data_IF_262309394609
#
_entry.id   IF_262309394609
#
_cell.length_a   1.000
_cell.length_b   1.000
_cell.length_c   1.000
_cell.angle_alpha   90.00
_cell.angle_beta   90.00
_cell.angle_gamma   90.00
#
_symmetry.space_group_name_H-M   'P 1'
#
loop_
_entity.id
_entity.type
_entity.pdbx_description
1 polymer ?
#
# COMPACT_ATOMS: atom_id res chain seq x y z
N UNK A 1 22.08 -46.91 4.08
CA UNK A 1 20.78 -46.71 3.80
C UNK A 1 21.46 -45.21 2.56
N UNK A 2 20.90 -45.58 1.67
CA UNK A 2 20.55 -44.13 0.98
C UNK A 2 19.89 -43.53 0.61
N UNK A 3 19.40 -42.26 0.60
CA UNK A 3 18.31 -41.25 0.32
C UNK A 3 18.21 -41.48 -1.07
N UNK A 4 16.83 -42.21 -2.02
CA UNK A 4 17.36 -41.72 -3.21
C UNK A 4 16.41 -40.22 -3.55
N UNK A 5 17.31 -39.83 -4.40
CA UNK A 5 16.94 -37.64 -4.73
C UNK A 5 15.30 -38.07 -5.77
N UNK A 6 14.80 -37.34 -5.14
CA UNK A 6 13.17 -37.18 -6.08
C UNK A 6 13.76 -36.67 -6.76
N UNK A 7 13.20 -37.35 -8.02
CA UNK A 7 12.78 -36.88 -9.41
C UNK A 7 12.01 -35.43 -9.66
N UNK A 8 13.39 -34.66 -10.12
CA UNK A 8 12.96 -33.45 -10.19
C UNK A 8 11.62 -32.95 -10.86
N UNK A 9 10.53 -32.56 -10.67
CA UNK A 9 9.21 -32.21 -11.25
C UNK A 9 9.51 -31.18 -11.90
N UNK A 10 9.05 -31.65 -13.50
CA UNK A 10 9.40 -30.52 -14.85
C UNK A 10 8.21 -29.81 -14.18
N UNK A 11 9.05 -28.02 -14.29
CA UNK A 11 8.07 -27.33 -14.47
C UNK A 11 7.19 -27.46 -15.43
N UNK A 12 5.89 -26.44 -15.28
CA UNK A 12 5.10 -26.77 -16.55
C UNK A 12 5.31 -26.03 -18.03
N UNK A 13 5.32 -25.83 -18.90
CA UNK A 13 5.90 -25.38 -20.36
C UNK A 13 5.40 -23.78 -19.80
N UNK A 14 6.44 -23.03 -19.82
CA UNK A 14 5.69 -21.44 -19.88
C UNK A 14 4.56 -20.82 -21.17
N UNK A 15 3.76 -20.74 -20.90
CA UNK A 15 3.04 -19.85 -22.21
C UNK A 15 3.62 -19.33 -23.40
N UNK A 16 4.02 -19.98 -24.32
CA UNK A 16 5.16 -19.70 -25.95
C UNK A 16 3.92 -18.39 -26.09
N UNK A 17 3.21 -17.64 -26.00
CA UNK A 17 2.20 -16.52 -26.71
C UNK A 17 2.96 -15.67 -25.68
N UNK A 18 2.78 -15.07 -24.34
CA UNK A 18 3.80 -14.08 -24.10
C UNK A 18 5.21 -13.71 -24.61
N UNK A 19 6.01 -14.58 -25.13
CA UNK A 19 7.36 -14.29 -25.33
C UNK A 19 7.57 -14.14 -27.23
N UNK A 20 6.06 -13.74 -27.82
CA UNK A 20 5.73 -13.60 -29.43
C UNK A 20 5.59 -11.93 -29.55
N UNK A 21 5.17 -12.23 -28.60
CA UNK A 21 4.11 -10.38 -28.54
C UNK A 21 5.60 -9.09 -28.36
N UNK A 22 6.11 -9.38 -27.46
CA UNK A 22 7.55 -8.34 -27.28
C UNK A 22 8.84 -8.77 -27.99
N UNK A 23 8.45 -9.17 -29.15
CA UNK A 23 9.64 -9.26 -30.38
C UNK A 23 9.33 -7.97 -30.88
N UNK A 24 8.44 -6.68 -30.93
CA UNK A 24 8.91 -5.20 -31.29
C UNK A 24 9.34 -4.37 -30.77
N UNK A 25 9.60 -4.34 -29.31
CA UNK A 25 9.90 -3.27 -28.80
C UNK A 25 11.11 -3.35 -27.68
N UNK A 26 12.10 -2.17 -27.65
CA UNK A 26 13.16 -2.08 -26.81
C UNK A 26 12.75 -2.89 -25.51
N UNK A 27 13.29 -3.63 -25.16
CA UNK A 27 12.79 -4.01 -23.49
C UNK A 27 13.22 -2.61 -22.95
N UNK A 28 12.13 -1.92 -22.33
CA UNK A 28 12.43 -0.90 -20.78
C UNK A 28 13.37 -1.45 -19.75
N UNK A 29 13.67 -2.60 -19.83
CA UNK A 29 14.64 -3.06 -18.78
C UNK A 29 15.88 -3.68 -19.28
N UNK A 30 17.54 -3.01 -18.86
CA UNK A 30 18.23 -4.34 -19.68
C UNK A 30 18.66 -5.22 -18.34
N UNK A 31 18.53 -6.24 -18.60
CA UNK A 31 19.43 -7.51 -17.24
C UNK A 31 20.80 -7.67 -17.61
N UNK A 32 21.26 -7.39 -16.40
CA UNK A 32 22.73 -7.17 -15.96
C UNK A 32 23.18 -8.05 -15.29
N UNK A 33 24.47 -8.92 -15.86
CA UNK A 33 25.10 -9.75 -14.50
C UNK A 33 25.65 -8.56 -13.77
N UNK A 34 25.87 -9.39 -12.12
CA UNK A 34 26.14 -8.65 -11.08
C UNK A 34 27.84 -7.78 -11.64
N UNK A 35 28.96 -8.82 -12.60
CA UNK A 35 29.62 -8.07 -13.25
C UNK A 35 29.67 -6.74 -13.79
N UNK A 36 28.71 -7.07 -14.47
CA UNK A 36 28.49 -6.15 -15.26
C UNK A 36 27.67 -4.52 -14.54
N UNK A 37 27.23 -4.75 -13.45
CA UNK A 37 26.56 -3.93 -12.71
C UNK A 37 28.01 -3.16 -11.63
N UNK A 38 28.37 -4.36 -11.27
CA UNK A 38 29.65 -3.71 -10.64
C UNK A 38 30.79 -3.27 -11.86
N UNK A 39 30.74 -3.33 -12.72
CA UNK A 39 31.56 -2.16 -14.03
C UNK A 39 31.29 -0.87 -14.29
N UNK A 40 29.43 -0.67 -14.20
CA UNK A 40 29.05 0.47 -14.52
C UNK A 40 29.93 1.71 -13.26
N UNK A 41 29.88 2.54 -13.38
CA UNK A 41 30.28 4.41 -12.23
C UNK A 41 29.66 3.75 -11.28
N UNK A 42 29.66 4.34 -10.54
CA UNK A 42 28.63 4.17 -9.30
C UNK A 42 28.54 5.55 -9.78
N UNK A 43 26.63 6.02 -9.16
CA UNK A 43 26.12 6.57 -9.55
C UNK A 43 26.93 8.02 -8.80
N UNK A 44 26.71 9.11 -9.32
CA UNK A 44 27.21 10.30 -8.93
C UNK A 44 26.15 10.98 -7.38
N UNK A 45 26.54 11.18 -6.21
CA UNK A 45 25.19 10.64 -5.45
C UNK A 45 23.87 11.89 -5.68
N UNK A 46 23.75 12.26 -6.34
CA UNK A 46 22.82 12.70 -6.77
C UNK A 46 21.41 12.38 -6.51
N UNK A 47 20.89 11.06 -6.24
CA UNK A 47 19.65 10.77 -6.24
C UNK A 47 19.09 10.77 -4.05
N UNK A 48 20.12 11.68 -3.37
CA UNK A 48 19.96 11.66 -2.11
C UNK A 48 19.09 13.39 -1.87
N UNK A 49 18.16 13.09 -1.38
CA UNK A 49 17.37 14.34 -1.07
C UNK A 49 17.60 14.85 0.49
N UNK A 50 18.01 13.71 1.72
CA UNK A 50 17.81 14.05 2.38
C UNK A 50 19.29 13.46 3.15
N UNK A 51 21.01 13.18 2.37
CA UNK A 51 21.34 12.58 2.84
C UNK A 51 21.17 10.47 2.59
N UNK A 52 21.48 9.61 2.98
CA UNK A 52 20.82 8.27 3.24
C UNK A 52 19.67 7.96 3.63
N UNK A 53 18.89 9.66 4.30
CA UNK A 53 17.62 8.72 5.13
C UNK A 53 16.50 9.12 3.64
N UNK A 54 16.69 9.79 3.00
CA UNK A 54 15.62 9.80 1.75
C UNK A 54 16.50 9.93 0.52
N UNK A 55 16.26 8.53 -0.39
CA UNK A 55 16.61 8.64 -1.53
C UNK A 55 15.60 8.38 -2.65
N UNK A 56 16.04 8.84 -3.56
CA UNK A 56 15.13 9.10 -5.14
C UNK A 56 15.03 8.01 -5.46
N UNK A 57 13.64 7.54 -5.58
CA UNK A 57 13.21 6.03 -6.43
C UNK A 57 13.39 5.03 -5.56
N UNK A 58 14.08 5.05 -3.87
CA UNK A 58 13.82 4.57 -2.31
C UNK A 58 12.47 4.40 -2.05
N UNK A 59 12.48 3.37 -1.05
CA UNK A 59 11.10 3.54 0.01
C UNK A 59 11.84 3.48 1.34
N UNK A 60 11.66 4.51 1.82
CA UNK A 60 11.94 4.82 3.55
C UNK A 60 10.53 4.38 4.44
N UNK A 61 11.41 3.47 4.91
CA UNK A 61 10.49 2.96 6.09
C UNK A 61 10.96 3.08 7.59
N UNK A 62 9.94 4.04 8.25
CA UNK A 62 10.15 4.39 9.63
C UNK A 62 9.37 3.67 10.80
N UNK A 63 10.09 2.82 11.53
CA UNK A 63 9.02 1.73 12.33
C UNK A 63 9.45 2.86 13.97
N UNK A 64 8.08 2.27 14.61
CA UNK A 64 8.43 2.70 15.91
C UNK A 64 6.72 2.19 16.64
N UNK A 65 6.85 1.58 18.04
CA UNK A 65 5.39 2.32 18.82
C UNK A 65 4.99 3.20 18.79
N UNK A 66 3.65 2.81 19.10
CA UNK A 66 2.60 3.78 19.46
C UNK A 66 3.73 5.47 20.34
N UNK A 67 3.10 6.35 20.04
CA UNK A 67 3.52 7.62 21.02
C UNK A 67 5.20 7.53 20.75
N UNK A 68 6.17 6.61 19.84
CA UNK A 68 7.71 6.86 19.81
C UNK A 68 8.49 8.11 18.74
N UNK A 69 7.07 9.02 18.52
CA UNK A 69 7.60 10.03 17.61
C UNK A 69 7.81 10.18 16.18
N UNK A 70 6.93 8.59 15.62
CA UNK A 70 7.13 8.83 13.78
C UNK A 70 6.50 10.02 13.05
N UNK A 71 5.68 10.44 13.50
CA UNK A 71 4.78 11.38 12.29
C UNK A 71 5.75 13.02 13.13
N UNK A 72 6.42 12.61 13.90
CA UNK A 72 6.93 14.13 14.38
C UNK A 72 8.10 14.06 13.55
N UNK A 73 9.03 12.94 13.84
CA UNK A 73 10.20 12.57 12.67
C UNK A 73 10.11 12.57 11.60
N UNK A 74 8.74 12.22 11.00
CA UNK A 74 8.48 12.15 9.51
C UNK A 74 8.54 13.72 9.13
N UNK A 75 7.15 14.34 9.90
CA UNK A 75 7.29 15.63 9.44
C UNK A 75 8.67 16.60 9.63
N UNK A 76 9.38 16.48 10.02
CA UNK A 76 10.80 17.20 10.27
C UNK A 76 11.66 16.55 8.91
N UNK A 77 11.44 15.35 8.96
CA UNK A 77 12.37 14.99 7.17
C UNK A 77 11.91 15.63 6.45
N UNK A 78 10.56 15.77 6.15
CA UNK A 78 9.71 16.27 4.90
C UNK A 78 10.09 17.69 5.34
N UNK A 79 9.74 18.78 6.51
CA UNK A 79 10.73 20.20 6.19
C UNK A 79 12.15 19.91 5.84
N UNK A 80 12.91 19.76 6.60
CA UNK A 80 14.06 19.73 5.94
C UNK A 80 14.89 19.27 4.48
N UNK A 81 13.73 18.36 3.84
CA UNK A 81 13.52 17.56 2.47
C UNK A 81 13.31 19.21 1.46
N UNK A 82 12.00 19.42 2.07
CA UNK A 82 11.71 20.63 1.15
C UNK A 82 12.16 21.99 1.01
N UNK A 83 12.39 21.99 2.23
CA UNK A 83 13.15 23.47 2.43
C UNK A 83 14.76 23.64 2.75
N UNK A 84 15.31 22.52 2.13
CA UNK A 84 16.58 22.55 2.08
C UNK A 84 17.03 22.74 3.33
N UNK A 85 16.71 22.67 4.54
CA UNK A 85 17.07 22.85 5.96
C UNK A 85 18.16 22.14 6.49
N UNK A 86 18.55 22.07 7.10
CA UNK A 86 19.89 20.99 8.07
C UNK A 86 18.97 20.01 8.92
N UNK A 87 19.19 18.61 9.06
CA UNK A 87 18.94 17.58 9.82
C UNK A 87 19.49 16.20 9.81
N UNK A 88 20.30 15.62 11.34
CA UNK A 88 20.82 14.94 11.66
C UNK A 88 22.45 15.16 10.66
N UNK A 89 22.78 16.71 10.54
CA UNK A 89 23.52 16.94 9.66
C UNK A 89 23.98 16.73 8.24
N UNK A 90 22.69 16.37 7.61
CA UNK A 90 21.88 16.62 6.57
C UNK A 90 21.20 17.37 6.03
N UNK A 91 21.86 17.81 4.68
CA UNK A 91 20.63 18.77 4.03
C UNK A 91 19.67 18.55 2.91
N UNK A 92 18.90 19.03 3.09
CA UNK A 92 17.68 18.82 2.21
C UNK A 92 17.95 19.13 0.61
N UNK A 93 18.06 18.85 -0.33
CA UNK A 93 17.76 19.05 -1.66
C UNK A 93 17.49 20.76 -1.96
N UNK A 94 16.62 20.78 -1.16
CA UNK A 94 15.50 21.84 -1.42
C UNK A 94 14.69 21.79 -2.60
N UNK A 95 13.75 22.62 -2.84
CA UNK A 95 12.34 22.88 -4.03
C UNK A 95 11.93 21.53 -4.44
N UNK A 96 11.83 20.43 -3.52
CA UNK A 96 11.23 19.30 -3.35
C UNK A 96 9.64 19.52 -3.20
N UNK A 97 8.58 19.27 -3.85
CA UNK A 97 7.29 18.81 -3.84
C UNK A 97 7.04 17.58 -3.33
N UNK A 98 5.85 17.61 -2.30
CA UNK A 98 5.44 15.71 -1.67
C UNK A 98 4.41 16.32 -1.37
N UNK A 99 3.69 14.77 -1.41
CA UNK A 99 2.47 14.88 -1.16
C UNK A 99 2.61 13.75 0.18
N UNK A 100 2.11 14.34 1.37
CA UNK A 100 1.89 13.61 2.75
C UNK A 100 0.25 12.99 2.63
N UNK A 101 -0.32 11.54 2.66
CA UNK A 101 -1.03 11.09 2.48
C UNK A 101 -1.47 10.51 4.03
N UNK A 102 -1.99 10.89 5.05
CA UNK A 102 -2.16 10.89 6.58
C UNK A 102 -3.77 10.06 6.77
N UNK A 103 -3.80 8.88 7.00
CA UNK A 103 -4.58 7.70 7.31
C UNK A 103 -5.14 7.43 8.30
N UNK A 104 -4.44 8.21 9.95
CA UNK A 104 -4.47 8.11 10.82
C UNK A 104 -5.04 9.24 11.66
N UNK A 105 -4.53 10.98 11.52
CA UNK A 105 -4.64 11.80 12.07
C UNK A 105 -5.63 12.97 11.79
N UNK A 106 -6.62 13.18 12.35
CA UNK A 106 -7.63 14.33 12.54
C UNK A 106 -7.10 15.66 11.81
N UNK A 107 -8.01 16.24 11.32
CA UNK A 107 -7.34 17.28 10.59
C UNK A 107 -6.68 18.40 11.33
N UNK A 108 -7.09 18.64 12.83
CA UNK A 108 -6.65 19.43 13.57
C UNK A 108 -5.29 18.89 14.15
N UNK A 109 -5.00 17.64 14.17
CA UNK A 109 -3.50 17.07 14.60
C UNK A 109 -2.62 17.57 13.15
N UNK A 110 -2.85 17.16 12.01
CA UNK A 110 -2.29 17.53 11.29
C UNK A 110 -1.64 18.87 10.95
N UNK A 111 -2.88 19.83 10.76
CA UNK A 111 -2.66 21.31 11.01
C UNK A 111 -1.21 21.51 11.92
N UNK A 112 -1.64 20.37 13.09
CA UNK A 112 -0.76 21.35 14.38
C UNK A 112 0.83 20.65 13.74
N UNK A 113 0.73 19.53 13.49
CA UNK A 113 2.17 18.88 12.76
C UNK A 113 2.96 19.63 11.75
N UNK A 114 1.99 20.44 11.14
CA UNK A 114 2.61 20.99 9.69
C UNK A 114 3.11 22.96 10.53
N UNK A 115 2.14 23.27 11.14
CA UNK A 115 2.51 24.35 11.62
C UNK A 115 4.25 24.11 12.62
N UNK A 116 4.41 23.17 13.41
CA UNK A 116 5.30 22.59 14.58
C UNK A 116 6.50 22.55 13.74
N UNK A 117 6.07 21.40 12.29
CA UNK A 117 7.24 21.43 11.20
C UNK A 117 7.73 23.45 10.23
N UNK A 118 7.10 24.27 10.59
CA UNK A 118 7.01 24.99 9.79
C UNK A 118 7.23 25.24 8.68
N UNK A 119 5.49 24.36 8.13
CA UNK A 119 5.27 23.99 6.31
C UNK A 119 3.50 24.53 6.28
N UNK A 120 2.79 25.09 7.39
CA UNK A 120 1.58 25.54 6.89
C UNK A 120 1.46 26.52 6.28
N UNK A 121 2.50 27.20 5.23
CA UNK A 121 2.51 27.65 4.33
C UNK A 121 3.32 27.24 3.28
N UNK A 122 3.64 26.51 3.26
CA UNK A 122 4.41 25.59 1.86
C UNK A 122 3.59 25.51 1.16
N UNK A 123 3.24 26.00 0.08
CA UNK A 123 2.90 25.37 -1.58
C UNK A 123 3.25 24.17 -1.79
N UNK A 124 4.65 23.48 -1.41
CA UNK A 124 5.34 22.39 -2.01
C UNK A 124 4.71 21.36 -1.32
N UNK A 125 3.98 21.34 -0.39
CA UNK A 125 3.43 20.30 0.32
C UNK A 125 1.84 20.04 -0.14
N UNK A 126 1.12 19.14 -0.73
CA UNK A 126 -0.26 18.95 -0.84
C UNK A 126 -0.15 18.17 0.27
N UNK A 127 -1.47 17.69 0.83
CA UNK A 127 -1.83 16.89 2.23
C UNK A 127 -3.36 16.55 1.67
N UNK A 128 -3.48 15.18 2.03
CA UNK A 128 -4.67 14.71 1.71
C UNK A 128 -4.84 13.69 3.07
N UNK A 129 -5.82 14.21 3.83
CA UNK A 129 -6.71 13.48 4.85
C UNK A 129 -7.52 12.44 4.30
N UNK A 130 -6.81 10.91 4.65
CA UNK A 130 -8.11 9.95 4.70
C UNK A 130 -9.28 9.47 5.56
N UNK A 131 -10.47 9.81 5.14
CA UNK A 131 -11.14 9.76 6.30
C UNK A 131 -10.79 8.60 6.95
N UNK A 132 -11.74 8.06 8.19
CA UNK A 132 -11.39 7.47 9.43
C UNK A 132 -12.02 5.91 8.68
N UNK A 133 -11.80 5.10 9.15
CA UNK A 133 -13.20 3.75 8.54
C UNK A 133 -13.15 3.70 7.33
N UNK A 134 -12.10 3.60 6.29
CA UNK A 134 -11.73 3.21 5.34
C UNK A 134 -10.94 2.08 5.36
N UNK A 135 -11.56 0.72 4.76
CA UNK A 135 -11.05 -0.39 5.08
C UNK A 135 -10.44 -0.72 3.48
N UNK A 136 -8.98 -0.24 3.64
CA UNK A 136 -7.76 -0.58 2.36
C UNK A 136 -7.31 -1.58 2.04
N UNK A 137 -7.12 -2.52 3.60
CA UNK A 137 -6.76 -3.88 3.01
C UNK A 137 -7.65 -4.90 2.65
N UNK A 138 -9.25 -4.44 3.12
CA UNK A 138 -9.82 -5.65 2.05
C UNK A 138 -11.00 -4.92 1.67
N UNK A 139 -11.45 -3.19 1.12
CA UNK A 139 -11.86 -2.64 -0.32
C UNK A 139 -11.15 -2.16 -0.87
N UNK A 140 -10.90 -3.15 -2.75
CA UNK A 140 -10.41 -2.83 -3.79
C UNK A 140 -10.85 -1.61 -4.23
N UNK A 141 -11.98 -0.55 -4.30
CA UNK A 141 -12.42 0.37 -4.68
C UNK A 141 -11.89 1.35 -3.74
N UNK A 142 -12.07 1.94 -1.89
CA UNK A 142 -11.37 2.96 -1.42
C UNK A 142 -9.71 2.59 -1.84
N UNK A 143 -9.44 1.32 -1.83
CA UNK A 143 -7.91 1.51 -2.20
C UNK A 143 -7.25 2.41 -3.52
N UNK A 144 -8.80 1.89 -4.70
CA UNK A 144 -8.44 3.11 -5.75
C UNK A 144 -8.74 4.02 -5.64
N UNK A 145 -9.46 4.78 -5.43
CA UNK A 145 -9.58 6.14 -4.90
C UNK A 145 -8.79 7.00 -4.24
N UNK A 146 -8.04 5.80 -3.63
CA UNK A 146 -6.67 7.06 -2.49
C UNK A 146 -5.83 6.47 -3.94
N UNK A 147 -5.73 5.96 -4.66
CA UNK A 147 -4.31 5.65 -5.84
C UNK A 147 -5.27 6.60 -6.76
N UNK A 148 -6.02 7.29 -6.87
CA UNK A 148 -6.59 7.63 -8.17
C UNK A 148 -6.39 9.87 -7.36
N UNK A 149 -6.31 9.48 -5.91
CA UNK A 149 -6.12 10.75 -5.81
C UNK A 149 -4.18 11.27 -5.66
N UNK A 150 -3.74 9.88 -5.47
CA UNK A 150 -2.62 9.74 -5.66
C UNK A 150 -2.03 10.34 -7.14
N UNK A 151 -3.09 9.33 -8.54
CA UNK A 151 -3.06 9.90 -9.74
C UNK A 151 -3.02 11.02 -10.04
N UNK A 152 -3.83 11.60 -9.31
CA UNK A 152 -4.25 13.13 -9.88
C UNK A 152 -3.26 14.12 -9.44
N UNK A 153 -3.23 13.95 -8.38
CA UNK A 153 -1.42 14.96 -8.19
C UNK A 153 -0.50 14.77 -8.61
N UNK A 154 -0.40 13.43 -9.02
CA UNK A 154 0.84 13.07 -9.96
C UNK A 154 0.90 13.82 -11.38
N UNK A 155 -1.00 13.68 -11.92
CA UNK A 155 -0.80 14.94 -13.42
C UNK A 155 -0.81 16.29 -13.48
N UNK A 156 -0.65 16.50 -11.74
CA UNK A 156 -0.06 17.92 -11.73
C UNK A 156 0.85 18.15 -11.60
N UNK A 157 1.99 17.38 -11.10
CA UNK A 157 3.27 17.56 -11.30
C UNK A 157 4.02 15.77 -11.52
N UNK A 158 5.12 16.07 -12.65
CA UNK A 158 5.41 14.75 -12.87
C UNK A 158 5.42 13.26 -12.31
N UNK A 159 5.01 12.19 -12.90
CA UNK A 159 5.38 10.98 -12.89
C UNK A 159 6.00 10.21 -11.40
N UNK A 160 5.39 10.14 -10.61
CA UNK A 160 5.43 9.57 -9.47
C UNK A 160 5.00 8.26 -9.83
N UNK A 161 5.81 7.05 -9.33
CA UNK A 161 4.74 5.09 -9.27
C UNK A 161 4.62 5.07 -8.16
N UNK A 162 2.90 4.71 -7.87
CA UNK A 162 2.03 4.00 -6.70
C UNK A 162 2.70 3.01 -6.52
N UNK A 163 3.55 2.52 -5.00
CA UNK A 163 3.81 1.74 -4.34
C UNK A 163 3.19 1.53 -3.00
N UNK A 164 1.97 1.58 -2.90
CA UNK A 164 1.15 0.84 -1.76
C UNK A 164 1.23 -1.05 -1.86
N UNK A 165 2.19 -1.12 -0.97
CA UNK A 165 1.90 -2.88 -0.47
C UNK A 165 2.60 -2.77 0.75
N UNK A 166 2.13 -2.20 1.58
CA UNK A 166 2.24 -2.97 2.96
C UNK A 166 2.63 -4.61 3.15
N UNK A 167 3.68 -5.11 3.38
CA UNK A 167 4.04 -6.41 3.82
C UNK A 167 3.62 -6.17 5.34
N UNK A 168 2.58 -7.24 5.65
CA UNK A 168 2.04 -7.88 7.18
C UNK A 168 2.45 -9.25 7.27
N UNK A 169 3.07 -9.14 8.51
CA UNK A 169 4.15 -11.19 8.27
C UNK A 169 3.45 -11.46 8.90
N UNK A 170 2.18 -12.20 8.37
CA UNK A 170 1.44 -13.42 8.76
C UNK A 170 1.09 -14.58 7.41
N UNK A 171 1.95 -14.73 6.46
CA UNK A 171 1.37 -15.64 5.28
C UNK A 171 -0.49 -14.61 5.04
N UNK A 172 0.36 -13.59 4.50
CA UNK A 172 -0.79 -12.99 3.63
C UNK A 172 -0.88 -14.12 2.12
N UNK A 173 -2.22 -14.68 1.70
CA UNK A 173 -1.97 -15.65 1.36
C UNK A 173 -2.86 -14.94 0.09
N UNK A 174 -1.99 -14.74 -1.23
CA UNK A 174 -2.34 -14.29 -2.55
C UNK A 174 -4.23 -14.93 -2.85
N UNK A 175 -5.20 -14.45 -1.95
CA UNK A 175 -6.21 -15.34 -2.71
C UNK A 175 -6.65 -15.07 -4.03
N UNK A 176 -6.02 -14.00 -4.70
CA UNK A 176 -6.53 -13.90 -6.06
C UNK A 176 -5.47 -14.46 -7.05
N UNK A 177 -3.80 -15.18 -6.58
CA UNK A 177 -3.49 -15.97 -7.57
C UNK A 177 -4.26 -16.85 -7.62
N UNK A 178 -4.11 -17.46 -5.83
CA UNK A 178 -5.14 -19.08 -5.48
C UNK A 178 -6.14 -19.20 -6.93
N UNK A 179 -7.23 -17.93 -6.37
CA UNK A 179 -8.03 -18.20 -7.07
C UNK A 179 -7.59 -18.51 -8.77
N UNK A 180 -6.81 -17.53 -9.69
CA UNK A 180 -6.65 -17.98 -10.95
C UNK A 180 -5.56 -19.34 -11.58
N UNK A 181 -5.21 -19.76 -10.10
CA UNK A 181 -4.30 -20.88 -10.18
C UNK A 181 -5.35 -22.08 -10.13
N UNK A 182 -6.22 -21.85 -9.37
CA UNK A 182 -7.31 -23.54 -9.14
C UNK A 182 -8.05 -22.93 -10.36
N UNK A 183 -8.63 -21.80 -11.17
CA UNK A 183 -9.29 -21.78 -12.41
C UNK A 183 -9.01 -21.88 -13.66
N UNK A 184 -7.28 -22.04 -13.63
CA UNK A 184 -6.75 -22.06 -15.09
C UNK A 184 -7.08 -23.60 -15.74
N UNK A 185 -7.28 -24.50 -15.18
CA UNK A 185 -7.81 -25.47 -15.79
C UNK A 185 -9.06 -25.09 -16.96
N UNK A 186 -9.88 -24.29 -16.69
CA UNK A 186 -10.69 -23.68 -17.59
C UNK A 186 -12.19 -24.37 -17.53
N UNK A 187 -11.99 -25.46 -15.85
CA UNK A 187 -13.58 -25.88 -15.50
C UNK A 187 -14.22 -24.53 -14.78
N UNK A 188 -15.98 -25.31 -15.39
CA UNK A 188 -16.93 -24.19 -14.54
C UNK A 188 -16.39 -24.53 -12.63
N UNK A 189 -16.23 -23.67 -12.25
CA UNK A 189 -16.26 -24.31 -10.10
C UNK A 189 -17.49 -23.35 -9.88
N UNK A 190 -17.84 -24.43 -8.91
CA UNK A 190 -19.04 -23.06 -8.26
C UNK A 190 -18.13 -22.79 -6.12
N UNK A 191 -18.71 -21.43 -6.09
CA UNK A 191 -18.00 -21.36 -4.50
C UNK A 191 -18.11 -22.69 -3.44
N UNK A 192 -18.90 -23.14 -3.53
CA UNK A 192 -18.65 -24.85 -2.82
C UNK A 192 -17.05 -24.93 -3.17
N UNK A 193 -17.10 -25.48 -4.48
CA UNK A 193 -15.57 -26.00 -5.06
C UNK A 193 -14.73 -25.18 -4.29
N UNK A 194 -14.45 -24.04 -4.74
CA UNK A 194 -13.58 -22.92 -4.36
C UNK A 194 -13.28 -22.96 -2.89
N UNK A 195 -13.99 -23.53 -2.09
CA UNK A 195 -13.90 -23.28 -0.72
C UNK A 195 -12.97 -24.28 -0.20
N UNK A 196 -13.28 -25.76 -0.63
CA UNK A 196 -12.53 -26.72 -0.24
C UNK A 196 -11.46 -26.68 -0.25
N UNK A 197 -10.84 -27.16 0.89
CA UNK A 197 -8.86 -27.30 1.12
C UNK A 197 -8.33 -27.60 -0.34
N UNK A 198 -6.78 -27.20 -0.29
CA UNK A 198 -6.10 -27.30 -1.75
C UNK A 198 -5.86 -28.40 -2.40
N UNK A 199 -5.68 -29.68 -1.56
CA UNK A 199 -5.49 -30.90 -1.44
C UNK A 199 -6.81 -31.67 -1.96
N UNK A 200 -7.95 -30.88 -1.82
CA UNK A 200 -9.44 -30.94 -2.50
C UNK A 200 -9.83 -30.53 -3.61
N UNK A 201 -8.82 -29.94 -4.58
CA UNK A 201 -9.02 -28.85 -5.60
C UNK A 201 -9.67 -27.57 -5.26
N UNK A 202 -9.53 -26.76 -3.92
CA UNK A 202 -10.40 -25.68 -3.64
C UNK A 202 -9.28 -24.57 -3.31
N UNK A 203 -9.15 -23.86 -2.73
CA UNK A 203 -8.08 -22.46 -2.11
C UNK A 203 -8.72 -22.40 -0.39
N UNK A 204 -9.38 -23.47 -0.20
CA UNK A 204 -9.80 -23.77 1.50
C UNK A 204 -9.75 -21.98 2.14
N UNK A 205 -10.26 -21.06 1.91
CA UNK A 205 -10.35 -19.97 1.93
C UNK A 205 -11.87 -19.79 2.29
N UNK A 206 -12.42 -18.72 3.10
CA UNK A 206 -13.62 -18.32 3.78
C UNK A 206 -14.51 -17.65 2.50
N UNK A 207 -15.70 -18.58 2.12
CA UNK A 207 -16.62 -17.53 1.43
C UNK A 207 -17.18 -15.88 1.44
N UNK A 208 -16.75 -15.58 2.55
CA UNK A 208 -16.62 -13.85 2.42
C UNK A 208 -15.35 -13.15 2.06
N UNK A 209 -14.21 -13.96 2.37
CA UNK A 209 -13.20 -14.10 1.27
C UNK A 209 -12.83 -13.81 -0.16
N UNK A 210 -13.70 -15.06 -0.66
CA UNK A 210 -13.39 -15.46 -1.90
C UNK A 210 -14.28 -14.81 -2.79
N UNK A 211 -15.87 -14.33 -2.27
CA UNK A 211 -16.61 -14.01 -3.62
C UNK A 211 -16.10 -12.41 -3.90
N UNK A 212 -16.00 -11.37 -2.81
CA UNK A 212 -15.45 -10.25 -3.45
C UNK A 212 -14.34 -10.07 -4.01
N UNK A 213 -13.84 -11.21 -4.21
CA UNK A 213 -12.32 -11.27 -5.20
C UNK A 213 -12.97 -12.16 -5.97
N UNK A 214 -13.75 -13.18 -6.35
CA UNK A 214 -14.73 -13.41 -7.75
C UNK A 214 -15.20 -12.20 -8.20
N UNK A 215 -15.94 -11.22 -7.79
CA UNK A 215 -16.55 -10.17 -8.58
C UNK A 215 -15.75 -9.51 -8.82
N UNK A 216 -14.47 -8.71 -8.15
CA UNK A 216 -14.04 -7.96 -8.65
C UNK A 216 -12.82 -8.47 -10.00
N UNK A 217 -12.35 -9.98 -10.03
CA UNK A 217 -12.13 -10.48 -11.49
C UNK A 217 -12.88 -10.71 -12.09
N UNK A 218 -14.15 -10.97 -12.05
CA UNK A 218 -15.04 -10.53 -13.20
C UNK A 218 -15.37 -9.36 -13.43
N UNK A 219 -15.42 -8.04 -12.76
CA UNK A 219 -15.26 -6.77 -13.57
C UNK A 219 -14.32 -6.82 -14.09
N UNK A 220 -13.37 -6.88 -13.83
CA UNK A 220 -11.69 -7.04 -14.75
C UNK A 220 -11.95 -7.66 -16.04
N UNK A 221 -13.03 -8.65 -15.92
CA UNK A 221 -13.28 -9.56 -17.72
C UNK A 221 -11.69 -10.63 -16.81
N UNK A 222 -10.84 -11.12 -15.86
CA UNK A 222 -10.36 -12.33 -16.08
C UNK A 222 -11.13 -13.43 -15.90
N UNK A 223 -12.54 -13.21 -15.16
CA UNK A 223 -13.47 -14.43 -15.02
C UNK A 223 -14.25 -14.56 -15.81
N UNK A 224 -14.92 -15.73 -16.56
CA UNK A 224 -16.49 -15.69 -16.64
C UNK A 224 -17.29 -16.38 -15.95
N UNK A 225 -18.75 -15.28 -15.06
CA UNK A 225 -19.24 -16.13 -14.71
C UNK A 225 -20.97 -16.28 -15.10
N UNK A 226 -21.02 -17.59 -14.73
CA UNK A 226 -22.52 -18.30 -15.30
C UNK A 226 -23.41 -18.98 -14.68
N UNK A 227 -24.82 -18.63 -14.74
CA UNK A 227 -25.41 -19.45 -13.82
C UNK A 227 -26.15 -20.54 -14.65
N UNK A 228 -25.85 -22.14 -14.10
CA UNK A 228 -26.03 -23.38 -14.54
C UNK A 228 -25.06 -23.47 -16.13
N UNK A 229 -24.12 -23.81 -16.32
CA UNK A 229 -23.25 -24.05 -17.34
C UNK A 229 -23.39 -25.28 -17.82
N UNK A 230 -23.14 -26.07 -18.87
CA UNK A 230 -23.66 -27.21 -19.31
C UNK A 230 -22.37 -28.08 -18.52
N UNK A 231 -23.30 -28.85 -18.09
CA UNK A 231 -23.02 -29.88 -17.25
C UNK A 231 -22.83 -29.77 -15.71
N UNK A 232 -23.09 -28.55 -14.85
CA UNK A 232 -23.75 -27.95 -13.85
C UNK A 232 -25.19 -27.96 -13.32
N UNK A 233 -25.63 -27.70 -12.56
CA UNK A 233 -26.87 -27.53 -12.17
C UNK A 233 -27.65 -26.39 -12.48
N UNK A 234 -28.27 -26.47 -12.73
CA UNK A 234 -29.71 -25.27 -13.56
C UNK A 234 -29.10 -23.72 -12.69
N UNK A 235 -29.20 -24.01 -11.27
CA UNK A 235 -29.48 -22.63 -10.55
C UNK A 235 -27.68 -22.29 -10.00
N UNK A 236 -26.50 -23.38 -10.31
CA UNK A 236 -25.39 -22.88 -9.67
C UNK A 236 -24.80 -21.76 -10.22
N UNK A 237 -24.26 -20.92 -9.45
CA UNK A 237 -23.47 -19.58 -9.76
C UNK A 237 -22.26 -20.57 -9.98
N UNK A 238 -21.50 -19.85 -10.87
CA UNK A 238 -20.10 -20.78 -11.42
C UNK A 238 -19.44 -20.01 -12.28
N UNK A 239 -18.05 -19.63 -11.37
CA UNK A 239 -16.95 -18.95 -12.34
C UNK A 239 -15.96 -19.85 -13.28
N UNK A 240 -15.27 -19.77 -14.06
CA UNK A 240 -13.79 -20.20 -14.91
C UNK A 240 -13.19 -18.30 -15.30
N UNK A 241 -11.68 -18.88 -15.75
CA UNK A 241 -10.75 -18.10 -16.61
C UNK A 241 -11.36 -17.68 -17.76
N UNK A 242 -11.54 -16.48 -18.23
CA UNK A 242 -12.32 -15.90 -19.55
C UNK A 242 -11.70 -16.54 -20.75
N UNK A 243 -12.18 -17.08 -21.33
CA UNK A 243 -11.60 -16.63 -23.03
C UNK A 243 -11.18 -15.96 -23.78
N UNK A 244 -11.45 -14.83 -23.29
CA UNK A 244 -10.95 -13.39 -24.24
C UNK A 244 -9.71 -12.60 -23.75
N UNK A 245 -9.08 -13.12 -22.37
CA UNK A 245 -8.01 -12.75 -21.90
C UNK A 245 -6.67 -13.06 -22.23
N UNK A 246 -7.02 -13.72 -23.71
CA UNK A 246 -5.52 -14.17 -24.68
C UNK A 246 -6.08 -13.77 -26.00
N UNK A 247 -6.33 -12.21 -26.58
CA UNK A 247 -6.39 -11.80 -27.48
C UNK A 247 -6.29 -10.29 -27.72
N UNK A 248 -5.03 -9.87 -27.03
CA UNK A 248 -4.76 -8.09 -27.72
C UNK A 248 -3.99 -8.38 -28.02
N UNK A 249 -3.78 -7.42 -29.37
CA UNK A 249 -2.71 -7.47 -30.16
C UNK A 249 -3.23 -6.34 -30.96
N UNK A 250 -3.10 -4.88 -30.29
CA UNK A 250 -3.55 -3.60 -31.05
C UNK A 250 -1.79 -2.56 -30.57
N UNK A 251 -1.36 -2.49 -30.99
CA UNK A 251 -0.01 -1.31 -30.80
C UNK A 251 0.18 -0.39 -31.50
N UNK A 252 -0.21 1.10 -31.18
CA UNK A 252 0.86 2.53 -31.95
C UNK A 252 1.10 3.19 -31.03
N UNK A 253 2.72 3.81 -31.45
CA UNK A 253 3.43 4.48 -30.55
C UNK A 253 3.35 6.02 -30.93
N UNK A 254 3.11 6.81 -29.65
CA UNK A 254 3.44 8.08 -29.63
C UNK A 254 4.39 8.57 -28.95
N UNK A 255 5.43 9.11 -29.33
CA UNK A 255 6.42 10.20 -28.70
C UNK A 255 6.07 11.77 -28.23
N UNK A 256 6.41 12.41 -27.14
CA UNK A 256 7.06 13.27 -27.41
C UNK A 256 7.65 13.97 -26.13
N UNK A 257 8.85 14.43 -25.53
CA UNK A 257 9.11 14.83 -24.31
C UNK A 257 9.02 16.58 -23.94
N UNK A 258 9.43 16.80 -22.84
CA UNK A 258 10.41 17.89 -22.38
C UNK A 258 10.10 18.48 -20.92
N UNK A 259 11.28 18.59 -20.17
CA UNK A 259 11.45 19.80 -19.32
C UNK A 259 10.70 19.20 -17.96
N UNK A 260 11.94 18.54 -17.09
CA UNK A 260 11.37 18.23 -15.77
C UNK A 260 11.93 18.64 -14.80
N UNK A 261 10.85 19.36 -13.89
CA UNK A 261 10.93 19.66 -12.68
C UNK A 261 11.13 18.43 -11.64
N UNK A 262 11.67 18.13 -10.43
CA UNK A 262 12.00 17.18 -10.00
C UNK A 262 11.00 16.62 -8.83
N UNK A 263 9.90 15.86 -8.60
CA UNK A 263 8.88 15.85 -7.74
C UNK A 263 9.21 14.29 -7.12
N UNK A 264 9.51 14.67 -5.52
CA UNK A 264 9.29 13.13 -5.04
C UNK A 264 8.03 12.71 -4.19
N UNK A 265 7.60 12.11 -4.47
CA UNK A 265 6.47 11.47 -3.46
C UNK A 265 6.62 10.44 -2.33
N UNK A 266 7.26 11.10 -1.67
CA UNK A 266 7.16 10.48 0.08
C UNK A 266 5.67 9.65 0.94
N UNK A 267 5.27 9.09 0.57
CA UNK A 267 4.10 7.94 1.19
C UNK A 267 4.32 7.56 2.25
N UNK A 268 3.71 8.63 2.92
CA UNK A 268 3.62 8.29 4.98
C UNK A 268 2.77 7.09 5.43
N UNK A 269 2.31 6.25 5.75
CA UNK A 269 1.51 5.48 5.86
C UNK A 269 2.02 5.00 7.57
N UNK A 270 1.77 5.67 8.62
CA UNK A 270 1.43 4.91 9.83
C UNK A 270 0.27 3.63 9.89
N UNK A 271 0.66 2.41 10.67
CA UNK A 271 -0.25 1.54 10.65
C UNK A 271 -1.11 1.50 12.42
N UNK A 272 -2.24 1.51 12.36
CA UNK A 272 -2.85 1.17 13.77
C UNK A 272 -2.42 1.86 15.02
N UNK A 273 -4.00 2.74 15.02
CA UNK A 273 -4.53 3.30 16.21
C UNK A 273 -5.18 1.24 17.41
N UNK A 274 -4.39 0.81 17.98
CA UNK A 274 -5.19 -0.01 18.32
C UNK A 274 -5.91 0.73 19.34
N UNK A 275 -6.97 0.75 19.36
CA UNK A 275 -7.86 1.27 21.02
C UNK A 275 -8.42 0.30 21.14
N UNK A 276 -7.92 -0.12 21.99
CA UNK A 276 -8.27 -1.31 23.57
C UNK A 276 -8.94 -0.09 24.31
N UNK A 277 -10.25 -0.27 24.23
CA UNK A 277 -11.33 0.72 25.43
C UNK A 277 -10.96 -0.68 26.61
N UNK A 278 -9.84 0.35 27.31
CA UNK A 278 -9.93 -0.17 28.43
C UNK A 278 -10.82 0.66 29.43
N UNK A 279 -12.13 -0.38 29.49
CA UNK A 279 -13.03 -0.04 30.57
C UNK A 279 -12.35 0.34 32.36
N UNK A 280 -12.27 1.37 32.40
CA UNK A 280 -11.98 1.47 33.97
C UNK A 280 -13.19 0.59 34.68
N UNK A 281 -12.18 -0.03 35.61
CA UNK A 281 -12.66 -0.71 36.47
C UNK A 281 -13.30 -0.08 37.49
N UNK A 282 -14.36 0.37 38.16
CA UNK A 282 -14.78 0.82 39.25
C UNK A 282 -14.44 0.15 40.70
N UNK A 283 -13.57 0.86 41.30
CA UNK A 283 -13.05 0.45 42.38
C UNK A 283 -13.77 0.98 43.86
N UNK A 284 -13.94 0.25 44.47
CA UNK A 284 -15.16 0.48 45.57
C UNK A 284 -13.67 1.07 46.75
N UNK A 285 -14.81 2.07 47.62
CA UNK A 285 -14.52 2.76 48.60
C UNK A 285 -13.53 3.03 49.33
N UNK A 286 -13.23 4.56 49.37
CA UNK A 286 -12.30 4.89 50.96
C UNK A 286 -13.30 5.50 52.02
N UNK A 287 -13.04 4.92 52.63
CA UNK A 287 -13.54 5.35 54.17
C UNK A 287 -13.49 7.06 54.42
N UNK A 288 -14.87 8.31 55.12
CA UNK A 288 -14.56 9.18 55.42
C UNK A 288 -13.81 9.53 56.99
N UNK A 289 -13.35 10.69 57.12
CA UNK A 289 -13.17 11.28 58.02
C UNK A 289 -11.83 12.40 57.96
N UNK A 290 -12.07 13.44 58.81
CA UNK A 290 -13.12 14.32 59.29
C UNK A 290 -12.23 16.00 59.46
N UNK A 291 -12.93 17.41 58.91
CA UNK A 291 -12.87 18.68 59.90
C UNK A 291 -11.16 19.25 58.89
N UNK A 292 -12.04 20.05 58.07
CA UNK A 292 -10.87 21.39 58.00
C UNK A 292 -11.74 22.45 57.91
N UNK A 293 -11.78 23.17 59.12
CA UNK A 293 -12.46 24.48 59.09
C UNK A 293 -11.18 25.47 58.55
N UNK A 294 -11.57 26.47 57.53
CA UNK A 294 -11.37 27.16 56.34
C UNK A 294 -11.21 28.39 57.34
N UNK A 295 -10.75 29.26 58.06
CA UNK A 295 -11.01 30.89 58.49
C UNK A 295 -10.43 31.70 57.15
N UNK A 296 -11.44 32.49 56.34
CA UNK A 296 -11.01 33.86 55.86
C UNK A 296 -11.61 34.34 54.89
N UNK A 297 -13.00 34.97 55.86
CA UNK A 297 -13.78 35.78 54.92
C UNK A 297 -14.04 37.11 56.42
N UNK A 298 -12.58 37.89 55.96
CA UNK A 298 -12.77 39.39 56.68
C UNK A 298 -13.57 40.90 55.81
N UNK A 299 -14.65 41.21 55.96
CA UNK A 299 -15.25 42.23 55.17
C UNK A 299 -14.43 43.66 55.29
N UNK A 300 -14.41 44.56 54.14
CA UNK A 300 -14.50 45.38 54.08
C UNK A 300 -14.97 46.71 55.21
N UNK A 301 -13.65 47.21 55.89
CA UNK A 301 -14.54 48.45 56.77
C UNK A 301 -13.71 49.87 55.58
N UNK A 302 -14.41 50.84 56.17
CA UNK A 302 -14.43 51.92 55.16
C UNK A 302 -14.43 52.25 53.97
#
# INVERSE_FOLDING_TARGET
MGTALRPRERLPPRPAKLVREARGAEPIFQVLTARQLCALPDPEHGDELLGPLIVRSARTIVLGHTGAGKSTLISRLLAASVQGNEFLDWHGAGEIRALVVDLEQSQADAKRMLREAGLEQSEAIGYSLVPDGLSLDSDDAQLAAVEQVIRRRRLLGRRLRPLLQGSNDGKTRDIRAELLAVLADGEWRTLTELRRKEGDGGIGADPKTIRPMLDALTVEGLLEHRIGPSGRQPSAKCWRVSSASYDTDDTAPLFCASGETEEVGVVVSSPYRGDTMTTPTPDTATVAAPGVVNPHDTPPTT
#
